data_IF_394119052700
#
_entry.id   IF_394119052700
#
_cell.length_a   1.000
_cell.length_b   1.000
_cell.length_c   1.000
_cell.angle_alpha   90.00
_cell.angle_beta   90.00
_cell.angle_gamma   90.00
#
_symmetry.space_group_name_H-M   'P 1'
#
loop_
_entity.id
_entity.type
_entity.pdbx_description
1 polymer ?
#
# COMPACT_ATOMS: atom_id res chain seq x y z
N UNK A 1 43.54 -0.10 39.21
CA UNK A 1 41.64 -0.58 39.13
C UNK A 1 41.47 -0.45 38.55
N UNK A 2 40.87 -1.16 37.09
CA UNK A 2 40.15 -0.92 35.94
C UNK A 2 38.86 -1.39 36.45
N UNK A 3 37.58 -0.75 36.16
CA UNK A 3 36.41 -1.27 36.68
C UNK A 3 35.92 -2.25 35.02
N UNK A 4 35.63 -3.23 34.89
CA UNK A 4 35.32 -4.23 34.12
C UNK A 4 34.70 -3.93 32.49
N UNK A 5 34.71 -4.20 31.26
CA UNK A 5 33.49 -4.42 30.29
C UNK A 5 32.14 -4.50 30.20
N UNK A 6 31.64 -4.15 30.25
CA UNK A 6 29.98 -3.80 30.34
C UNK A 6 30.11 -4.79 28.60
N UNK A 7 29.84 -5.66 28.45
CA UNK A 7 28.91 -5.97 27.05
C UNK A 7 28.23 -5.76 26.43
N UNK A 8 28.37 -4.79 25.58
CA UNK A 8 27.33 -4.53 24.51
C UNK A 8 25.91 -5.50 23.93
N UNK A 9 25.46 -4.94 24.37
CA UNK A 9 24.35 -5.67 23.80
C UNK A 9 23.48 -5.42 22.37
N UNK A 10 23.82 -7.07 21.64
CA UNK A 10 24.46 -7.18 20.17
C UNK A 10 23.05 -6.90 19.64
N UNK A 11 23.04 -5.85 18.68
CA UNK A 11 21.97 -5.18 18.05
C UNK A 11 21.41 -6.31 16.96
N UNK A 12 20.40 -7.03 17.57
CA UNK A 12 19.74 -7.52 16.63
C UNK A 12 19.02 -7.49 15.22
N UNK A 13 19.90 -6.68 14.71
CA UNK A 13 19.34 -6.19 13.13
C UNK A 13 18.13 -6.94 12.84
N UNK A 14 17.03 -6.63 12.70
CA UNK A 14 15.38 -7.17 12.30
C UNK A 14 15.87 -7.23 10.55
N UNK A 15 17.10 -8.37 10.04
CA UNK A 15 16.99 -8.62 8.68
C UNK A 15 15.70 -8.79 8.30
N UNK A 16 15.04 -8.09 7.31
CA UNK A 16 14.16 -8.53 6.37
C UNK A 16 14.72 -10.01 5.72
N UNK A 17 14.65 -11.03 6.14
CA UNK A 17 14.92 -12.30 4.78
C UNK A 17 14.33 -12.18 3.81
N UNK A 18 15.21 -12.58 2.98
CA UNK A 18 14.57 -12.85 1.37
C UNK A 18 13.07 -13.77 1.98
N UNK A 19 12.07 -13.26 0.72
CA UNK A 19 10.35 -13.97 1.12
C UNK A 19 10.83 -15.49 1.19
N UNK A 20 10.06 -15.77 2.34
CA UNK A 20 10.10 -16.91 3.01
C UNK A 20 8.85 -18.10 2.25
N UNK A 21 8.41 -17.55 1.06
CA UNK A 21 6.97 -18.01 0.33
C UNK A 21 5.40 -17.42 0.72
N UNK A 22 5.79 -16.58 1.81
CA UNK A 22 4.85 -16.61 2.32
C UNK A 22 4.33 -14.48 1.91
N UNK A 23 3.16 -14.01 1.93
CA UNK A 23 2.41 -12.87 1.18
C UNK A 23 1.62 -12.06 2.45
N UNK A 24 1.91 -10.77 2.63
CA UNK A 24 0.95 -9.39 3.14
C UNK A 24 0.17 -9.31 2.45
N UNK A 25 -0.99 -9.20 2.59
CA UNK A 25 -2.24 -8.37 1.87
C UNK A 25 -2.66 -7.44 2.39
N UNK A 26 -2.68 -5.86 2.30
CA UNK A 26 -3.17 -4.98 2.80
C UNK A 26 -3.91 -4.20 1.72
N UNK A 27 -5.32 -3.56 2.87
CA UNK A 27 -6.65 -3.29 2.22
C UNK A 27 -6.45 -1.68 1.45
N UNK A 28 -6.98 -1.19 0.94
CA UNK A 28 -7.04 0.95 0.44
C UNK A 28 -8.00 1.14 1.45
N UNK A 29 -7.47 2.51 2.27
CA UNK A 29 -8.21 3.24 3.11
C UNK A 29 -8.86 4.14 1.99
N UNK A 30 -10.45 4.45 1.87
CA UNK A 30 -10.58 5.54 0.39
C UNK A 30 -10.86 6.90 0.90
N UNK A 31 -10.02 7.43 1.76
CA UNK A 31 -9.69 8.81 2.31
C UNK A 31 -10.59 10.06 1.42
N UNK A 32 -9.91 9.87 -0.22
CA UNK A 32 -10.96 10.03 -1.36
C UNK A 32 -12.36 10.05 -1.24
N UNK A 33 -13.39 9.31 -0.90
CA UNK A 33 -14.46 8.83 -1.47
C UNK A 33 -14.22 7.94 -1.79
N UNK A 34 -16.02 6.89 -1.90
CA UNK A 34 -15.86 5.34 -2.35
C UNK A 34 -17.56 5.30 -3.26
N UNK A 35 -17.82 4.49 -3.96
CA UNK A 35 -19.10 4.33 -4.53
C UNK A 35 -18.54 3.13 -5.45
N UNK A 36 -20.10 3.14 -6.25
CA UNK A 36 -20.61 1.79 -6.68
C UNK A 36 -20.15 2.17 -8.11
N UNK A 37 -20.02 3.26 -8.90
CA UNK A 37 -19.80 3.77 -10.19
C UNK A 37 -18.73 4.84 -9.77
N UNK A 38 -17.58 4.58 -10.79
CA UNK A 38 -16.58 5.32 -11.05
C UNK A 38 -16.81 6.74 -11.38
N UNK A 39 -16.22 7.75 -11.28
CA UNK A 39 -16.40 8.85 -12.18
C UNK A 39 -18.31 9.60 -11.76
N UNK A 40 -19.04 9.15 -10.97
CA UNK A 40 -20.18 8.84 -11.18
C UNK A 40 -20.47 9.72 -9.30
N UNK A 41 -21.52 10.42 -9.37
CA UNK A 41 -22.25 10.82 -7.80
C UNK A 41 -23.58 9.91 -7.66
N UNK A 42 -23.58 8.94 -8.54
CA UNK A 42 -24.86 7.99 -7.89
C UNK A 42 -24.13 6.96 -7.63
N UNK A 43 -24.72 6.40 -6.37
CA UNK A 43 -24.22 5.07 -5.45
C UNK A 43 -22.55 5.92 -4.37
N UNK A 44 -22.99 7.26 -4.77
CA UNK A 44 -21.41 7.49 -4.16
C UNK A 44 -21.19 7.69 -2.34
N UNK A 45 -20.54 7.21 -1.37
CA UNK A 45 -20.41 7.08 -0.22
C UNK A 45 -19.58 8.53 0.15
N UNK A 46 -20.07 9.11 1.05
CA UNK A 46 -18.82 10.28 2.04
C UNK A 46 -18.10 9.73 2.65
N UNK A 47 -16.66 10.37 2.61
CA UNK A 47 -15.62 10.19 3.47
C UNK A 47 -16.12 10.38 4.63
N UNK A 48 -16.08 9.48 5.98
CA UNK A 48 -16.49 9.90 7.19
C UNK A 48 -15.82 8.70 8.04
N UNK A 49 -15.30 9.03 9.12
CA UNK A 49 -14.66 8.13 10.22
C UNK A 49 -15.73 7.58 10.26
N UNK A 50 -17.02 6.82 10.81
CA UNK A 50 -17.97 6.32 10.63
C UNK A 50 -17.18 4.99 9.77
N UNK A 51 -17.68 5.39 8.39
CA UNK A 51 -17.25 4.59 6.89
C UNK A 51 -15.85 4.28 7.31
N UNK A 52 -14.90 4.91 7.41
CA UNK A 52 -13.19 4.43 7.23
C UNK A 52 -13.16 3.42 8.90
N UNK A 53 -13.76 3.86 9.70
CA UNK A 53 -13.69 2.67 10.72
C UNK A 53 -14.37 1.39 10.59
N UNK A 54 -15.53 1.23 9.62
CA UNK A 54 -15.97 -0.32 9.00
C UNK A 54 -15.14 -0.65 8.64
N UNK A 55 -14.53 -0.31 6.99
CA UNK A 55 -13.58 -0.66 6.71
C UNK A 55 -12.45 -1.11 7.24
N UNK A 56 -11.56 -0.41 8.07
CA UNK A 56 -11.00 -0.46 9.31
C UNK A 56 -11.11 -1.53 9.92
N UNK A 57 -11.69 -1.93 10.96
CA UNK A 57 -12.59 -2.79 11.14
C UNK A 57 -12.48 -4.28 10.52
N UNK A 58 -13.20 -4.20 9.30
CA UNK A 58 -13.41 -5.45 8.78
C UNK A 58 -11.97 -6.11 8.11
N UNK A 59 -11.09 -5.13 7.65
CA UNK A 59 -9.75 -5.62 7.86
C UNK A 59 -9.29 -6.14 8.67
N UNK A 60 -9.26 -5.29 10.03
CA UNK A 60 -8.65 -6.10 10.87
C UNK A 60 -8.93 -7.39 11.39
N UNK A 61 -10.34 -7.92 11.65
CA UNK A 61 -11.44 -8.97 11.83
C UNK A 61 -10.84 -10.24 10.76
N UNK A 62 -10.64 -9.85 9.25
CA UNK A 62 -10.64 -10.67 8.15
C UNK A 62 -9.22 -11.23 8.11
N UNK A 63 -8.49 -10.76 8.82
CA UNK A 63 -6.78 -10.87 9.07
C UNK A 63 -6.26 -10.39 7.79
N UNK A 64 -6.27 -8.76 7.09
CA UNK A 64 -5.15 -8.31 5.88
C UNK A 64 -4.33 -7.72 7.27
N UNK A 65 -3.17 -8.01 6.84
CA UNK A 65 -2.16 -7.43 7.20
C UNK A 65 -2.01 -5.93 7.84
N UNK A 66 -2.70 -5.32 6.88
CA UNK A 66 -2.79 -3.52 7.08
C UNK A 66 -3.48 -3.09 5.77
N UNK A 67 -3.59 -1.57 6.56
CA UNK A 67 -4.46 -0.90 5.24
C UNK A 67 -3.53 0.00 4.68
N UNK A 68 -3.35 0.96 3.63
CA UNK A 68 -2.49 2.14 2.90
C UNK A 68 -3.63 3.15 3.06
N UNK A 69 -3.18 4.55 3.48
CA UNK A 69 -3.50 5.42 3.56
C UNK A 69 -2.87 6.74 2.76
N UNK A 70 -3.73 6.68 1.42
CA UNK A 70 -3.43 7.79 0.92
C UNK A 70 -2.58 9.73 1.49
N UNK A 71 -2.00 10.28 0.21
CA UNK A 71 -1.72 11.39 0.69
C UNK A 71 -2.34 12.36 -0.78
N UNK A 72 -2.83 13.03 -0.58
CA UNK A 72 -3.04 14.21 -1.68
C UNK A 72 -4.29 15.29 -1.27
N UNK A 73 -4.03 16.51 -2.14
CA UNK A 73 -5.52 17.46 -2.13
C UNK A 73 -6.53 16.84 -1.76
N UNK A 74 -6.70 15.86 -2.41
CA UNK A 74 -8.16 15.30 -2.66
C UNK A 74 -8.51 14.21 -1.62
N UNK A 75 -7.47 13.78 -0.54
CA UNK A 75 -7.57 12.66 0.24
C UNK A 75 -7.29 13.50 2.12
N UNK A 76 -8.44 13.00 3.09
CA UNK A 76 -8.06 13.28 3.89
C UNK A 76 -6.95 12.90 4.91
N UNK A 77 -6.09 13.44 5.41
CA UNK A 77 -5.01 13.51 5.97
C UNK A 77 -4.67 12.24 6.53
N UNK A 78 -3.87 11.49 6.39
CA UNK A 78 -3.28 10.18 6.17
C UNK A 78 -2.91 9.87 7.75
N UNK A 79 -1.96 11.16 8.80
CA UNK A 79 -1.73 10.58 9.68
C UNK A 79 -2.68 11.02 10.73
N UNK A 80 -3.60 12.35 10.63
CA UNK A 80 -4.77 12.04 11.73
C UNK A 80 -5.74 10.85 11.57
N UNK A 81 -6.28 10.41 10.39
CA UNK A 81 -7.15 9.24 9.85
C UNK A 81 -6.03 8.03 10.50
N UNK A 82 -4.87 8.01 10.44
CA UNK A 82 -4.35 6.36 10.82
C UNK A 82 -4.51 6.57 12.44
N UNK A 83 -3.74 8.05 13.15
CA UNK A 83 -4.04 8.15 14.54
C UNK A 83 -5.78 7.60 15.18
N UNK A 84 -6.61 8.58 14.69
CA UNK A 84 -8.05 8.17 14.91
C UNK A 84 -8.09 6.51 14.89
N UNK A 85 -8.21 5.58 13.31
CA UNK A 85 -7.83 4.51 13.38
C UNK A 85 -7.45 3.33 14.52
N UNK A 86 -5.83 3.67 14.74
CA UNK A 86 -5.09 3.05 15.11
C UNK A 86 -5.74 2.28 16.78
N UNK A 87 -6.34 3.35 17.67
CA UNK A 87 -7.20 3.31 18.52
C UNK A 87 -8.28 2.52 18.81
N UNK A 88 -9.11 1.76 17.37
CA UNK A 88 -10.17 1.04 17.07
C UNK A 88 -10.03 0.10 16.44
N UNK A 89 -8.51 -0.27 16.36
CA UNK A 89 -8.26 -1.58 15.82
C UNK A 89 -7.06 -2.25 16.69
N UNK A 90 -7.02 -3.86 16.51
CA UNK A 90 -5.60 -4.51 17.65
C UNK A 90 -4.72 -4.97 16.62
N UNK A 91 -4.97 -5.90 15.81
CA UNK A 91 -3.60 -6.37 14.49
C UNK A 91 -3.48 -5.32 13.74
N UNK A 92 -4.24 -4.53 12.99
CA UNK A 92 -4.21 -4.14 11.80
C UNK A 92 -2.94 -2.78 11.93
N UNK A 93 -2.11 -3.07 10.30
CA UNK A 93 -1.12 -1.65 11.20
C UNK A 93 -1.21 -0.70 9.60
N UNK A 94 -0.81 0.10 9.95
CA UNK A 94 -1.20 1.56 9.22
C UNK A 94 0.32 1.74 7.86
N UNK A 95 -0.11 2.12 6.90
CA UNK A 95 1.06 2.39 5.71
C UNK A 95 0.82 3.71 5.26
N UNK A 96 1.33 4.44 6.20
CA UNK A 96 0.74 5.59 6.04
C UNK A 96 1.71 6.82 5.08
N UNK A 97 1.18 7.69 4.47
CA UNK A 97 1.72 8.20 3.22
C UNK A 97 2.30 9.53 4.07
N UNK A 98 4.31 9.55 3.72
CA UNK A 98 4.81 10.59 4.24
C UNK A 98 4.94 11.42 2.61
N UNK A 99 5.15 13.09 2.79
CA UNK A 99 5.59 13.60 1.50
C UNK A 99 6.52 14.50 2.26
N UNK A 100 8.15 14.11 2.29
CA UNK A 100 9.33 14.67 1.91
C UNK A 100 9.27 16.33 1.45
N UNK A 101 9.72 17.56 2.14
CA UNK A 101 9.07 18.55 1.41
C UNK A 101 7.67 19.35 2.17
N UNK A 102 6.81 18.68 2.82
CA UNK A 102 5.75 19.11 3.23
C UNK A 102 6.17 19.81 4.91
N UNK A 103 6.76 18.96 5.47
CA UNK A 103 7.48 18.91 6.75
C UNK A 103 8.74 18.66 7.12
N UNK A 104 9.35 19.44 8.19
CA UNK A 104 10.49 18.83 8.39
C UNK A 104 10.83 17.55 9.18
N UNK A 105 12.24 17.07 8.49
CA UNK A 105 12.27 15.90 8.87
C UNK A 105 12.04 15.27 10.55
N UNK A 106 12.77 16.28 10.96
CA UNK A 106 12.50 15.98 12.86
C UNK A 106 11.24 15.89 13.16
N UNK A 107 9.68 16.91 12.95
CA UNK A 107 8.85 16.77 12.75
C UNK A 107 8.01 15.62 12.57
N UNK A 108 8.51 15.19 11.49
CA UNK A 108 7.87 13.90 11.00
C UNK A 108 8.09 12.36 11.45
N UNK A 109 9.61 12.88 12.42
CA UNK A 109 10.19 11.63 13.04
C UNK A 109 9.28 11.54 14.42
N UNK A 110 8.87 13.03 14.83
CA UNK A 110 8.58 12.74 15.91
C UNK A 110 6.47 12.19 15.83
N UNK A 111 6.11 12.24 15.06
CA UNK A 111 4.82 12.02 14.96
C UNK A 111 4.79 10.33 14.53
N UNK A 112 5.82 9.86 13.52
CA UNK A 112 6.06 8.80 13.12
C UNK A 112 6.32 7.89 14.57
N UNK A 113 7.36 8.35 15.25
CA UNK A 113 7.62 7.99 17.04
C UNK A 113 6.15 7.82 17.26
N UNK A 114 5.48 8.68 17.40
CA UNK A 114 3.90 8.56 18.51
C UNK A 114 2.92 7.72 18.15
N UNK A 115 2.87 7.80 16.62
CA UNK A 115 1.76 6.59 16.02
C UNK A 115 2.48 5.62 16.08
N UNK A 116 3.56 4.72 16.02
CA UNK A 116 4.10 4.04 16.22
C UNK A 116 4.05 3.24 17.67
N UNK A 117 3.87 4.25 18.86
CA UNK A 117 4.02 3.94 20.41
C UNK A 117 2.60 3.48 20.51
N UNK A 118 1.59 4.81 20.29
CA UNK A 118 0.31 4.95 20.21
C UNK A 118 -0.41 3.16 19.76
N UNK A 119 0.21 3.05 18.46
CA UNK A 119 -0.68 2.08 17.88
C UNK A 119 0.17 0.42 18.24
N UNK A 120 1.65 0.90 19.02
CA UNK A 120 1.82 -0.91 19.60
C UNK A 120 3.13 -1.38 18.24
N UNK A 121 3.38 0.02 17.63
CA UNK A 121 4.73 -1.37 16.10
C UNK A 121 3.57 -1.57 15.30
N UNK A 122 2.70 -0.75 14.69
CA UNK A 122 1.55 -0.70 13.59
C UNK A 122 1.72 -0.20 12.75
N UNK A 123 2.71 1.03 13.02
CA UNK A 123 3.17 1.83 12.23
C UNK A 123 3.77 1.65 10.49
N UNK A 124 3.61 1.84 9.54
CA UNK A 124 4.26 1.36 8.30
C UNK A 124 4.12 2.74 7.69
N UNK A 125 5.46 2.99 6.88
CA UNK A 125 5.89 4.44 6.25
C UNK A 125 5.86 4.24 5.05
N UNK A 126 5.02 4.72 3.78
CA UNK A 126 4.93 5.08 2.50
C UNK A 126 5.17 6.57 2.20
N UNK A 127 6.36 6.24 1.39
CA UNK A 127 6.67 7.96 0.87
C UNK A 127 6.82 7.83 -0.49
N UNK A 128 5.92 9.27 -0.34
CA UNK A 128 5.61 10.09 -1.55
C UNK A 128 5.80 11.22 -2.46
N UNK A 129 6.56 11.15 -3.20
CA UNK A 129 7.27 12.54 -3.69
C UNK A 129 6.43 13.63 -4.61
N UNK A 130 5.32 13.08 -4.78
CA UNK A 130 4.38 13.47 -5.49
C UNK A 130 4.40 13.76 -7.23
N UNK A 131 3.54 13.89 -7.84
CA UNK A 131 3.66 13.91 -9.13
C UNK A 131 3.01 14.70 -9.66
N UNK A 132 2.07 15.33 -9.60
CA UNK A 132 1.02 16.66 -9.81
C UNK A 132 1.38 17.87 -9.90
N UNK A 133 2.51 18.59 -10.88
CA UNK A 133 2.62 20.28 -10.54
C UNK A 133 1.66 20.91 -10.01
N UNK A 134 0.93 20.77 -10.05
CA UNK A 134 -0.31 21.82 -9.99
C UNK A 134 -0.73 21.35 -8.26
N UNK A 135 -1.09 20.35 -7.52
CA UNK A 135 -1.08 19.78 -6.56
C UNK A 135 0.26 20.27 -5.95
N UNK A 136 1.23 20.06 -6.02
CA UNK A 136 2.76 20.59 -5.37
C UNK A 136 3.00 21.76 -4.83
N UNK A 137 2.86 22.84 -6.27
CA UNK A 137 2.61 24.31 -6.08
C UNK A 137 1.22 24.57 -5.21
N UNK A 138 0.82 23.90 -5.26
CA UNK A 138 -0.74 24.37 -3.74
C UNK A 138 -0.32 24.12 -2.78
N UNK A 139 0.71 22.83 -2.35
CA UNK A 139 1.38 22.47 -1.25
C UNK A 139 2.74 23.09 -1.10
N UNK A 140 2.91 24.03 -1.91
CA UNK A 140 3.86 25.14 -1.10
C UNK A 140 5.94 24.64 -1.85
N UNK A 141 5.25 23.34 -2.60
CA UNK A 141 6.48 22.70 -3.23
C UNK A 141 6.68 22.94 -5.03
N UNK A 142 7.84 24.00 -5.10
CA UNK A 142 8.37 24.16 -6.50
C UNK A 142 9.22 23.88 -6.67
N UNK A 143 9.83 22.75 -6.16
CA UNK A 143 11.06 21.93 -6.78
C UNK A 143 10.63 21.28 -7.97
N UNK A 144 11.59 20.89 -8.96
CA UNK A 144 11.53 20.23 -10.09
C UNK A 144 11.56 18.85 -9.61
N UNK A 145 11.29 17.69 -10.57
CA UNK A 145 11.35 15.99 -10.63
C UNK A 145 13.13 15.90 -9.77
N UNK A 146 13.85 16.15 -9.85
CA UNK A 146 15.19 15.65 -9.58
C UNK A 146 15.17 15.68 -8.37
N UNK A 147 15.17 17.30 -7.91
CA UNK A 147 15.76 18.34 -6.87
C UNK A 147 14.34 17.03 -5.51
N UNK A 148 12.67 17.25 -5.86
CA UNK A 148 12.16 16.50 -4.88
C UNK A 148 12.75 14.89 -4.41
N UNK A 149 13.59 14.28 -5.26
CA UNK A 149 13.88 12.87 -4.67
C UNK A 149 15.54 13.45 -4.15
N UNK A 150 16.20 14.58 -4.52
CA UNK A 150 17.07 14.76 -3.83
C UNK A 150 16.46 15.39 -2.07
N UNK A 151 16.11 16.38 -2.28
CA UNK A 151 15.19 16.52 -0.87
C UNK A 151 14.82 15.06 0.29
N UNK A 152 13.83 13.99 -0.99
CA UNK A 152 13.51 12.82 0.09
C UNK A 152 15.31 12.30 0.66
N UNK A 153 15.68 12.12 -0.50
CA UNK A 153 17.24 11.56 0.05
C UNK A 153 17.79 12.41 1.69
N UNK A 154 17.83 13.46 1.55
CA UNK A 154 18.13 14.30 2.60
C UNK A 154 16.94 14.05 4.13
N UNK A 155 15.93 14.37 3.85
CA UNK A 155 15.05 13.80 4.62
C UNK A 155 14.94 12.55 5.14
N UNK A 156 15.09 11.37 4.21
CA UNK A 156 15.49 9.93 4.97
C UNK A 156 16.68 9.90 6.00
N UNK A 157 17.61 10.72 5.29
CA UNK A 157 19.03 10.19 5.76
C UNK A 157 18.96 10.74 7.02
N UNK A 158 18.02 12.04 7.72
CA UNK A 158 17.98 12.82 9.04
C UNK A 158 16.65 12.23 9.77
N UNK A 159 15.76 11.59 9.13
CA UNK A 159 14.79 11.09 9.72
C UNK A 159 14.88 9.39 10.43
N UNK A 160 15.68 8.51 9.59
CA UNK A 160 16.11 7.25 10.29
C UNK A 160 17.01 7.50 11.37
N UNK A 161 17.62 8.45 10.82
CA UNK A 161 19.30 8.79 12.40
C UNK A 161 18.31 8.79 13.34
N UNK A 162 17.34 10.12 13.09
CA UNK A 162 16.32 10.56 14.30
C UNK A 162 15.40 8.96 15.25
N UNK A 163 15.04 8.31 14.81
CA UNK A 163 14.24 7.20 14.77
C UNK A 163 14.78 6.13 15.33
N UNK A 164 16.33 6.42 14.71
CA UNK A 164 17.02 5.24 15.42
C UNK A 164 17.96 5.73 16.77
N UNK A 165 17.35 6.71 17.26
CA UNK A 165 17.89 7.68 18.52
C UNK A 165 19.10 7.82 18.67
N UNK A 166 19.91 8.78 16.96
CA UNK A 166 21.07 9.89 17.61
C UNK A 166 20.39 11.16 17.67
N UNK A 167 21.33 11.50 18.22
CA UNK A 167 21.60 13.02 18.02
C UNK A 167 21.91 13.75 16.72
N UNK A 168 21.24 14.04 16.12
CA UNK A 168 21.52 14.33 14.63
C UNK A 168 21.98 16.13 14.26
N UNK A 169 23.04 16.48 13.63
CA UNK A 169 23.44 17.22 13.10
C UNK A 169 23.89 17.12 11.22
N UNK A 170 23.01 17.87 10.57
CA UNK A 170 23.15 17.70 9.35
C UNK A 170 22.97 18.69 8.35
N UNK A 171 23.94 18.96 7.49
CA UNK A 171 23.83 20.09 6.73
C UNK A 171 23.94 19.48 4.96
N UNK A 172 22.84 19.55 4.40
CA UNK A 172 22.76 19.56 2.88
C UNK A 172 22.79 20.42 2.09
N UNK A 173 22.16 20.04 0.82
CA UNK A 173 21.88 20.94 -0.36
C UNK A 173 20.44 21.45 -0.26
N UNK A 174 19.65 20.83 0.69
CA UNK A 174 18.34 21.21 0.12
C UNK A 174 17.32 21.36 2.00
N UNK A 175 18.77 20.58 3.29
CA UNK A 175 18.02 20.12 4.54
C UNK A 175 19.27 20.65 5.62
N UNK A 176 18.17 21.26 6.37
CA UNK A 176 19.39 20.80 7.51
C UNK A 176 18.51 20.64 8.68
N UNK A 177 19.36 20.34 10.03
CA UNK A 177 19.15 20.22 11.11
C UNK A 177 20.37 20.38 12.19
N UNK A 178 20.32 20.64 13.47
CA UNK A 178 21.51 20.93 14.40
C UNK A 178 20.74 20.31 15.67
N UNK A 179 21.49 19.75 16.24
CA UNK A 179 21.48 19.08 17.74
C UNK A 179 19.86 18.25 17.48
N UNK A 180 19.39 17.91 16.27
CA UNK A 180 17.93 17.19 16.26
C UNK A 180 17.65 16.20 17.13
N UNK A 181 16.74 15.44 17.90
CA UNK A 181 16.44 14.76 18.64
C UNK A 181 14.73 13.94 18.61
N UNK A 182 15.43 12.58 18.63
CA UNK A 182 13.79 12.15 19.16
C UNK A 182 13.64 11.34 20.89
N UNK A 183 13.15 12.44 21.53
CA UNK A 183 13.38 12.02 23.32
C UNK A 183 12.14 10.73 23.32
N UNK A 184 11.19 10.64 22.27
CA UNK A 184 10.25 9.09 22.64
C UNK A 184 10.50 8.27 21.52
N UNK A 185 11.40 7.66 21.38
CA UNK A 185 11.98 6.51 20.06
C UNK A 185 10.75 5.70 19.67
N UNK A 186 10.05 5.42 18.85
CA UNK A 186 9.74 4.43 18.46
C UNK A 186 9.58 2.82 18.67
N UNK A 187 8.63 2.05 18.96
CA UNK A 187 8.34 0.39 19.35
C UNK A 187 9.17 -0.32 18.59
N UNK A 188 9.32 -0.13 17.15
CA UNK A 188 10.08 -0.46 16.17
C UNK A 188 11.04 -0.28 15.91
N UNK A 189 12.13 -0.80 15.65
CA UNK A 189 14.07 -0.65 15.55
C UNK A 189 14.42 -1.33 14.33
N UNK A 190 15.01 -0.71 13.81
CA UNK A 190 15.93 1.29 14.21
C UNK A 190 14.73 2.19 14.03
N UNK A 191 13.39 2.24 13.06
CA UNK A 191 12.69 2.71 12.84
C UNK A 191 11.58 1.57 12.06
N UNK A 192 10.51 2.33 11.65
CA UNK A 192 8.92 1.78 11.51
C UNK A 192 9.32 1.21 10.00
N UNK A 193 9.06 0.55 8.94
CA UNK A 193 9.73 0.14 7.87
C UNK A 193 8.84 1.26 6.82
N UNK A 194 9.72 1.08 6.16
CA UNK A 194 10.07 2.45 4.67
C UNK A 194 9.52 1.53 3.18
N UNK A 195 8.41 2.43 3.12
CA UNK A 195 7.98 1.47 2.04
C UNK A 195 8.04 2.97 0.28
N UNK A 196 8.62 2.72 -0.49
CA UNK A 196 8.85 3.64 -1.63
C UNK A 196 8.04 2.92 -2.81
N UNK A 197 7.48 3.75 -3.74
CA UNK A 197 6.97 3.50 -5.10
C UNK A 197 7.26 4.68 -5.83
N UNK A 198 8.91 4.23 -7.11
CA UNK A 198 9.07 5.23 -7.88
C UNK A 198 9.49 4.42 -8.84
N UNK A 199 9.24 5.40 -10.37
CA UNK A 199 9.24 4.30 -11.25
C UNK A 199 10.59 5.02 -12.15
N UNK A 200 11.17 6.10 -11.73
CA UNK A 200 12.03 6.95 -12.63
C UNK A 200 13.45 6.68 -11.81
N UNK A 201 14.62 6.54 -12.83
CA UNK A 201 15.81 6.10 -12.27
C UNK A 201 16.50 7.06 -10.27
N UNK A 202 15.72 8.06 -10.32
CA UNK A 202 16.45 8.88 -9.55
C UNK A 202 15.46 8.51 -7.93
N UNK A 203 13.95 7.84 -8.73
CA UNK A 203 13.15 7.31 -7.54
C UNK A 203 13.81 5.71 -7.05
N UNK A 204 14.12 4.98 -7.63
CA UNK A 204 14.89 3.56 -7.43
C UNK A 204 16.06 3.58 -6.77
N UNK A 205 16.87 4.96 -7.13
CA UNK A 205 18.16 5.19 -6.38
C UNK A 205 17.93 5.59 -4.89
N UNK A 206 16.65 6.54 -5.11
CA UNK A 206 16.35 6.70 -3.08
C UNK A 206 15.57 5.64 -2.43
N UNK A 207 14.57 4.75 -3.30
CA UNK A 207 14.32 3.77 -2.50
C UNK A 207 15.76 2.33 -2.44
N UNK A 208 16.47 1.73 -3.37
CA UNK A 208 17.65 1.37 -2.92
C UNK A 208 18.55 1.98 -1.53
N UNK A 209 18.68 3.32 -1.40
CA UNK A 209 19.23 3.53 -0.16
C UNK A 209 18.72 3.66 1.03
N UNK A 210 17.32 4.33 1.24
CA UNK A 210 16.56 4.22 2.40
C UNK A 210 15.61 3.13 2.72
N UNK A 211 15.29 2.39 1.70
CA UNK A 211 14.02 1.68 1.48
C UNK A 211 13.89 0.33 2.06
N UNK A 212 13.31 -0.36 2.62
CA UNK A 212 12.83 -2.06 2.87
C UNK A 212 12.09 -2.79 2.13
N UNK A 213 10.99 -2.03 1.58
CA UNK A 213 10.10 -2.35 0.54
C UNK A 213 9.97 -1.36 -0.77
N UNK A 214 10.03 -1.71 -1.69
CA UNK A 214 9.54 -1.57 -3.15
C UNK A 214 8.56 -1.44 -3.37
N UNK A 215 7.81 -0.80 -4.45
CA UNK A 215 6.58 -0.68 -4.59
C UNK A 215 6.28 -0.55 -5.99
N UNK A 216 5.67 -1.47 -6.81
CA UNK A 216 5.41 -1.33 -8.13
C UNK A 216 3.73 -1.22 -8.23
N UNK A 217 3.21 -0.66 -9.63
CA UNK A 217 1.86 -0.58 -9.83
C UNK A 217 1.34 -1.90 -10.29
N UNK A 218 0.20 -2.16 -10.62
CA UNK A 218 -0.17 -3.50 -11.79
C UNK A 218 -0.18 -3.16 -12.96
N UNK A 219 0.82 -3.81 -13.67
CA UNK A 219 1.76 -3.97 -14.70
C UNK A 219 1.35 -4.98 -15.12
N UNK A 220 1.21 -5.60 -16.25
CA UNK A 220 1.49 -6.67 -17.11
C UNK A 220 2.88 -7.51 -16.25
N UNK A 221 2.64 -9.16 -15.69
CA UNK A 221 3.61 -9.59 -15.28
C UNK A 221 5.38 -9.02 -15.87
N UNK A 222 5.14 -9.87 -16.66
CA UNK A 222 6.69 -8.78 -17.77
C UNK A 222 7.23 -7.36 -17.72
N UNK A 223 6.36 -6.92 -17.31
CA UNK A 223 7.05 -5.01 -17.10
C UNK A 223 7.05 -4.93 -15.93
N UNK A 224 6.66 -5.60 -14.91
CA UNK A 224 6.66 -6.13 -13.52
C UNK A 224 8.14 -6.54 -12.88
N UNK A 225 8.48 -7.74 -13.99
CA UNK A 225 9.27 -8.06 -13.73
C UNK A 225 11.20 -7.29 -14.42
N UNK A 226 10.90 -6.79 -15.35
CA UNK A 226 12.07 -5.54 -16.02
C UNK A 226 12.17 -5.09 -14.52
N UNK A 227 10.87 -3.75 -13.61
CA UNK A 227 11.02 -3.09 -13.20
C UNK A 227 11.68 -3.75 -11.75
N UNK A 228 11.36 -4.54 -11.50
CA UNK A 228 11.83 -5.07 -10.27
C UNK A 228 13.32 -5.66 -10.36
N UNK A 229 14.13 -6.03 -11.88
CA UNK A 229 15.13 -6.41 -12.10
C UNK A 229 16.04 -5.11 -11.79
N UNK A 230 15.53 -3.85 -12.55
CA UNK A 230 15.87 -2.64 -12.02
C UNK A 230 16.14 -2.16 -10.91
N UNK A 231 15.12 -2.30 -9.83
CA UNK A 231 15.33 -2.58 -8.34
C UNK A 231 16.21 -2.81 -7.70
N UNK A 232 15.91 -4.34 -8.28
CA UNK A 232 17.27 -5.18 -7.41
C UNK A 232 18.68 -4.93 -7.72
N UNK A 233 19.20 -4.41 -8.94
CA UNK A 233 20.77 -4.26 -9.12
C UNK A 233 20.90 -2.93 -8.68
N UNK A 234 19.95 -1.77 -7.94
CA UNK A 234 19.67 -0.74 -7.44
C UNK A 234 20.49 -1.41 -6.10
N UNK A 235 19.58 -2.49 -5.62
CA UNK A 235 20.11 -2.13 -4.10
C UNK A 235 21.07 -3.33 -3.70
N UNK A 236 21.12 -4.22 -4.78
CA UNK A 236 22.74 -5.09 -4.69
C UNK A 236 24.27 -4.26 -5.04
N UNK A 237 24.02 -2.95 -5.76
CA UNK A 237 25.05 -1.88 -5.90
C UNK A 237 25.64 -1.74 -4.49
N UNK A 238 24.53 -1.33 -3.35
CA UNK A 238 24.22 -1.05 -2.11
C UNK A 238 24.76 -2.19 -1.31
N UNK A 239 24.58 -3.47 -1.09
CA UNK A 239 24.82 -4.29 -0.85
C UNK A 239 23.52 -4.64 0.41
N UNK A 240 22.41 -4.31 -0.62
CA UNK A 240 20.96 -4.62 0.12
C UNK A 240 19.77 -5.23 -0.82
N UNK A 241 19.21 -5.62 0.02
CA UNK A 241 17.74 -6.44 -0.47
C UNK A 241 16.75 -5.69 -0.12
N UNK A 242 15.68 -5.47 -1.34
CA UNK A 242 14.41 -5.21 -1.32
C UNK A 242 13.21 -6.92 -0.72
N UNK A 243 12.53 -6.65 -0.27
CA UNK A 243 10.82 -6.94 -0.59
C UNK A 243 10.20 -6.13 -1.31
N UNK A 244 9.45 -6.90 -2.05
CA UNK A 244 8.65 -6.04 -3.15
C UNK A 244 7.39 -6.43 -2.77
N UNK A 245 6.26 -4.72 -3.57
CA UNK A 245 5.09 -5.26 -3.44
C UNK A 245 4.90 -4.36 -4.83
N UNK A 246 3.09 -4.81 -4.59
CA UNK A 246 2.48 -4.55 -5.70
C UNK A 246 0.91 -3.92 -5.45
N UNK A 247 0.37 -2.77 -6.20
CA UNK A 247 -0.81 -2.06 -5.97
C UNK A 247 -1.95 -2.45 -7.18
N UNK A 248 -2.70 -3.23 -6.78
CA UNK A 248 -3.53 -3.32 -7.70
C UNK A 248 -5.50 -3.27 -7.39
N UNK A 249 -5.90 -2.85 -7.98
CA UNK A 249 -7.31 -3.18 -7.79
C UNK A 249 -8.06 -4.66 -8.15
N UNK A 250 -9.28 -4.76 -7.69
CA UNK A 250 -9.70 -6.17 -7.52
C UNK A 250 -10.94 -5.97 -7.60
N UNK A 251 -11.65 -7.50 -8.48
CA UNK A 251 -12.95 -7.45 -9.16
C UNK A 251 -13.50 -8.75 -8.81
N UNK A 252 -13.60 -9.73 -7.68
CA UNK A 252 -13.67 -10.79 -7.50
C UNK A 252 -15.48 -11.18 -7.11
N UNK A 253 -14.98 -12.56 -8.16
CA UNK A 253 -17.17 -13.06 -7.53
C UNK A 253 -17.15 -14.70 -7.67
N UNK A 254 -18.05 -15.18 -7.76
CA UNK A 254 -18.14 -16.95 -7.85
C UNK A 254 -17.66 -17.21 -9.08
N UNK A 255 -18.17 -16.54 -10.60
CA UNK A 255 -17.81 -16.82 -11.81
C UNK A 255 -16.89 -15.64 -12.22
N UNK A 256 -16.64 -16.34 -13.53
CA UNK A 256 -15.38 -15.08 -14.35
C UNK A 256 -16.82 -14.15 -15.07
N UNK A 257 -17.57 -14.75 -15.56
CA UNK A 257 -19.22 -13.92 -16.42
C UNK A 257 -19.30 -12.79 -15.06
N UNK A 258 -20.03 -13.27 -14.13
CA UNK A 258 -19.90 -12.33 -12.99
C UNK A 258 -18.60 -11.13 -12.80
N UNK A 259 -17.72 -11.51 -12.62
CA UNK A 259 -16.63 -10.42 -12.21
C UNK A 259 -16.53 -9.36 -13.22
N UNK A 260 -16.71 -9.90 -14.75
CA UNK A 260 -16.53 -9.29 -15.41
C UNK A 260 -17.93 -8.40 -16.05
N UNK A 261 -18.82 -8.72 -15.54
CA UNK A 261 -19.88 -7.86 -15.65
C UNK A 261 -20.23 -7.05 -14.59
N UNK A 262 -19.77 -7.63 -13.47
CA UNK A 262 -19.08 -6.16 -12.57
C UNK A 262 -18.07 -5.45 -12.57
N UNK A 263 -17.03 -5.25 -13.47
CA UNK A 263 -15.89 -4.46 -14.07
C UNK A 263 -16.77 -3.43 -15.32
N UNK A 264 -17.63 -4.16 -15.84
CA UNK A 264 -18.46 -2.81 -16.95
C UNK A 264 -19.24 -2.31 -15.68
N UNK A 265 -20.42 -2.85 -15.02
CA UNK A 265 -20.62 -1.59 -14.28
C UNK A 265 -20.07 -1.01 -13.76
N UNK A 266 -19.03 -1.16 -13.41
CA UNK A 266 -18.07 -0.24 -12.66
C UNK A 266 -17.92 1.06 -13.08
N UNK A 267 -18.03 1.19 -14.53
CA UNK A 267 -17.48 2.25 -15.62
C UNK A 267 -18.47 2.59 -16.62
N UNK A 268 -20.17 1.98 -16.16
CA UNK A 268 -20.93 1.98 -16.65
C UNK A 268 -21.71 3.38 -16.99
N UNK A 269 -21.29 4.59 -15.58
CA UNK A 269 -21.75 5.64 -15.59
C UNK A 269 -20.83 6.91 -16.24
N UNK A 270 -19.53 6.20 -16.91
CA UNK A 270 -18.29 6.92 -17.17
C UNK A 270 -19.08 7.85 -18.70
N UNK A 271 -18.98 8.80 -19.03
CA UNK A 271 -18.88 9.23 -20.78
C UNK A 271 -17.73 10.07 -20.94
N UNK A 272 -17.36 9.94 -22.35
CA UNK A 272 -16.20 10.27 -22.92
C UNK A 272 -15.80 11.49 -22.42
N UNK A 273 -16.57 12.51 -22.04
CA UNK A 273 -15.93 13.61 -21.72
C UNK A 273 -15.32 13.76 -19.92
N UNK A 274 -15.91 12.68 -19.34
CA UNK A 274 -15.31 12.92 -18.05
C UNK A 274 -13.89 12.09 -18.25
N UNK A 275 -14.17 11.29 -18.95
CA UNK A 275 -12.54 10.33 -19.28
C UNK A 275 -11.82 11.37 -19.71
N UNK A 276 -12.15 12.19 -21.15
CA UNK A 276 -11.30 12.69 -21.83
C UNK A 276 -10.75 14.25 -20.44
N UNK A 277 -11.01 14.45 -19.58
CA UNK A 277 -11.15 15.71 -18.86
C UNK A 277 -10.21 14.92 -17.98
N UNK A 278 -10.54 13.42 -17.08
CA UNK A 278 -9.46 12.69 -16.15
C UNK A 278 -8.10 12.39 -16.77
N UNK A 279 -7.84 11.80 -17.74
CA UNK A 279 -6.81 12.06 -19.06
C UNK A 279 -5.93 13.28 -19.35
N UNK A 280 -6.74 14.58 -19.51
CA UNK A 280 -5.80 15.11 -19.47
C UNK A 280 -5.21 15.83 -18.20
N UNK A 281 -5.77 15.32 -17.00
CA UNK A 281 -5.38 15.37 -15.92
C UNK A 281 -4.06 14.67 -15.47
N UNK A 282 -4.04 13.20 -15.97
CA UNK A 282 -3.07 12.56 -15.43
C UNK A 282 -2.07 12.88 -16.17
N UNK A 283 -2.05 13.34 -17.78
CA UNK A 283 -0.90 13.57 -18.63
C UNK A 283 -0.05 14.43 -18.01
N UNK A 284 -0.60 15.76 -17.67
CA UNK A 284 0.12 16.45 -16.79
C UNK A 284 1.50 16.30 -15.67
N UNK A 285 1.42 14.68 -15.43
CA UNK A 285 1.88 14.56 -14.26
C UNK A 285 3.59 14.48 -14.57
N UNK A 286 4.25 14.45 -13.96
CA UNK A 286 5.57 14.34 -14.28
C UNK A 286 6.00 13.30 -13.47
N UNK A 287 5.27 12.11 -13.71
CA UNK A 287 5.27 10.92 -12.97
C UNK A 287 5.27 9.64 -14.09
N UNK A 288 6.79 9.25 -14.35
CA UNK A 288 7.05 8.10 -15.05
C UNK A 288 6.07 6.85 -14.56
N UNK A 289 5.52 6.66 -13.51
CA UNK A 289 4.72 5.35 -13.08
C UNK A 289 3.22 5.95 -14.14
N UNK A 290 3.04 7.28 -13.59
CA UNK A 290 1.50 7.53 -14.38
C UNK A 290 1.41 7.25 -15.45
N UNK A 291 2.94 7.26 -16.50
CA UNK A 291 2.61 7.22 -17.63
C UNK A 291 2.80 5.88 -18.63
N UNK A 292 3.34 5.71 -17.58
CA UNK A 292 3.71 3.79 -18.09
C UNK A 292 1.96 2.94 -17.71
N UNK A 293 1.48 3.53 -16.50
CA UNK A 293 -0.34 3.34 -16.45
C UNK A 293 -1.59 3.60 -17.42
N UNK A 294 -1.27 4.96 -17.94
CA UNK A 294 -1.88 5.52 -18.72
C UNK A 294 -1.49 4.94 -20.14
N UNK A 295 -0.20 4.80 -20.65
CA UNK A 295 0.12 3.81 -21.04
C UNK A 295 -0.65 2.53 -22.25
N UNK A 296 -0.94 1.76 -20.77
CA UNK A 296 -1.65 0.62 -21.14
C UNK A 296 -3.28 0.69 -22.11
N UNK A 297 -3.49 2.00 -21.70
CA UNK A 297 -4.98 1.72 -22.09
C UNK A 297 -5.25 2.96 -22.76
N UNK A 298 -4.42 4.05 -23.00
CA UNK A 298 -4.61 5.11 -23.58
C UNK A 298 -5.34 6.55 -23.74
N UNK A 299 -6.66 6.03 -22.51
CA UNK A 299 -8.47 6.36 -22.40
C UNK A 299 -9.02 6.05 -23.46
N UNK A 300 -8.64 4.37 -24.28
CA UNK A 300 -9.33 4.18 -24.89
C UNK A 300 -10.88 2.68 -24.02
N UNK A 301 -11.51 2.45 -24.16
CA UNK A 301 -12.64 1.74 -23.55
C UNK A 301 -12.12 0.18 -24.14
N UNK A 302 -11.88 0.32 -25.64
CA UNK A 302 -11.78 -0.94 -25.87
C UNK A 302 -10.57 -2.02 -25.77
N UNK A 303 -9.24 -1.21 -25.16
CA UNK A 303 -8.13 -1.40 -24.57
C UNK A 303 -7.92 -1.56 -23.18
N UNK A 304 -9.11 -2.04 -22.64
CA UNK A 304 -8.89 -2.26 -21.28
C UNK A 304 -8.36 -3.62 -20.32
N UNK A 305 -8.22 -4.48 -21.47
CA UNK A 305 -7.80 -5.58 -21.42
C UNK A 305 -6.29 -5.92 -21.12
N UNK A 306 -5.79 -5.76 -20.43
CA UNK A 306 -4.35 -5.35 -20.51
C UNK A 306 -3.72 -7.00 -21.05
N UNK A 307 -4.04 -7.94 -19.99
CA UNK A 307 -3.56 -9.39 -19.83
C UNK A 307 -4.39 -9.91 -19.42
N UNK A 308 -3.86 -11.18 -19.53
CA UNK A 308 -4.95 -12.31 -18.66
C UNK A 308 -5.76 -11.68 -17.49
N UNK A 309 -7.06 -11.78 -17.20
CA UNK A 309 -7.06 -11.21 -16.11
C UNK A 309 -6.65 -9.82 -15.70
N UNK A 310 -6.30 -9.11 -16.28
CA UNK A 310 -5.52 -7.76 -15.97
C UNK A 310 -6.73 -6.32 -16.63
N UNK A 311 -7.69 -6.09 -15.81
CA UNK A 311 -8.18 -4.54 -16.81
C UNK A 311 -7.50 -3.16 -16.32
N UNK A 312 -7.40 -2.69 -17.24
CA UNK A 312 -6.92 -1.19 -17.03
C UNK A 312 -8.18 -0.15 -16.74
N UNK A 313 -9.43 -0.37 -16.48
CA UNK A 313 -10.81 0.38 -16.54
C UNK A 313 -10.76 1.41 -15.58
N UNK A 314 -10.08 0.80 -14.16
CA UNK A 314 -10.19 1.79 -13.36
C UNK A 314 -9.10 3.10 -13.56
N UNK A 315 -7.75 3.08 -14.37
CA UNK A 315 -7.24 3.98 -15.22
C UNK A 315 -7.69 5.18 -15.74
N UNK A 316 -8.93 4.72 -16.27
CA UNK A 316 -9.57 5.59 -17.09
C UNK A 316 -10.01 7.24 -16.38
N UNK A 317 -10.25 6.87 -14.98
CA UNK A 317 -10.43 8.27 -14.25
C UNK A 317 -9.97 8.71 -13.19
N UNK A 318 -8.63 7.44 -12.78
CA UNK A 318 -8.34 7.48 -11.18
C UNK A 318 -6.60 7.17 -11.95
N UNK A 319 -5.60 8.58 -11.00
CA UNK A 319 -4.22 8.74 -11.38
C UNK A 319 -3.97 7.13 -10.05
N UNK A 320 -2.73 6.73 -9.91
CA UNK A 320 -1.74 5.98 -9.68
C UNK A 320 -2.52 4.31 -9.54
N UNK A 321 -2.00 3.49 -9.41
CA UNK A 321 -2.82 2.18 -9.74
C UNK A 321 -4.01 2.16 -10.77
N UNK A 322 -4.17 1.92 -11.86
CA UNK A 322 -5.83 2.37 -12.77
C UNK A 322 -5.93 0.59 -12.90
N UNK A 323 -5.18 -0.78 -12.68
CA UNK A 323 -5.32 -1.88 -13.10
C UNK A 323 -6.16 -2.79 -11.96
N UNK A 324 -7.14 -3.72 -12.57
CA UNK A 324 -7.61 -4.58 -11.41
C UNK A 324 -7.53 -5.69 -11.89
N UNK A 325 -7.26 -6.94 -10.99
CA UNK A 325 -7.43 -8.03 -11.51
C UNK A 325 -9.25 -8.99 -11.45
N UNK A 326 -9.42 -9.29 -12.34
CA UNK A 326 -10.88 -9.27 -12.01
C UNK A 326 -11.10 -10.80 -12.70
N UNK A 327 -12.08 -11.27 -11.82
CA UNK A 327 -12.18 -13.37 -12.12
C UNK A 327 -12.99 -13.82 -11.22
N UNK A 328 -12.76 -15.05 -11.33
CA UNK A 328 -13.20 -16.17 -10.09
C UNK A 328 -11.99 -15.68 -9.03
N UNK A 329 -12.45 -16.62 -8.25
CA UNK A 329 -11.39 -16.49 -6.89
C UNK A 329 -10.21 -16.91 -7.53
N UNK A 330 -9.88 -18.53 -8.13
CA UNK A 330 -8.72 -19.76 -8.80
C UNK A 330 -8.49 -18.51 -9.69
N UNK A 331 -8.86 -17.76 -10.61
CA UNK A 331 -8.08 -16.87 -11.80
C UNK A 331 -7.30 -15.82 -11.08
N UNK A 332 -8.16 -15.18 -10.23
CA UNK A 332 -7.40 -14.20 -9.44
C UNK A 332 -6.11 -14.76 -8.06
N UNK A 333 -6.55 -15.63 -7.90
CA UNK A 333 -5.24 -16.06 -6.65
C UNK A 333 -4.06 -16.97 -7.95
N UNK A 334 -4.21 -17.41 -9.19
CA UNK A 334 -3.50 -17.51 -10.11
C UNK A 334 -2.75 -16.87 -10.75
N UNK A 335 -3.31 -15.46 -10.82
CA UNK A 335 -2.25 -14.25 -11.25
C UNK A 335 -1.84 -13.53 -10.00
N UNK A 336 -2.28 -13.73 -9.22
CA UNK A 336 -1.42 -13.19 -8.08
C UNK A 336 -0.42 -14.15 -7.75
N UNK A 337 -0.58 -15.56 -8.12
CA UNK A 337 0.99 -16.17 -7.84
C UNK A 337 1.85 -15.70 -9.17
N UNK A 338 1.52 -15.06 -10.07
CA UNK A 338 2.40 -15.25 -11.07
C UNK A 338 3.56 -13.98 -10.48
N UNK A 339 2.42 -13.02 -9.90
CA UNK A 339 3.50 -11.78 -9.37
C UNK A 339 4.27 -12.76 -8.51
N UNK A 340 3.62 -13.40 -7.12
CA UNK A 340 4.70 -13.92 -6.42
C UNK A 340 5.61 -14.63 -6.66
N UNK A 341 5.93 -15.42 -7.82
CA UNK A 341 6.71 -16.04 -8.37
C UNK A 341 7.69 -14.99 -9.60
N UNK A 342 7.27 -13.77 -9.42
CA UNK A 342 8.28 -12.54 -9.92
C UNK A 342 8.94 -11.99 -8.15
N UNK A 343 8.58 -12.24 -7.05
CA UNK A 343 9.17 -11.75 -5.38
C UNK A 343 8.47 -11.11 -5.20
N UNK A 344 7.07 -10.84 -5.25
CA UNK A 344 6.25 -9.82 -4.94
C UNK A 344 5.96 -10.95 -3.71
N UNK A 345 5.76 -10.20 -2.75
CA UNK A 345 5.58 -10.38 -1.61
C UNK A 345 4.71 -9.93 -0.28
N UNK A 346 4.23 -8.92 -1.29
CA UNK A 346 2.95 -7.87 -0.33
C UNK A 346 2.15 -7.33 -1.42
N UNK A 347 1.27 -7.49 -1.58
CA UNK A 347 -0.20 -7.08 -2.61
C UNK A 347 -1.07 -6.04 -1.44
N UNK A 348 -1.15 -4.62 -2.36
CA UNK A 348 -1.62 -3.07 -1.55
C UNK A 348 -3.11 -3.50 -2.53
N UNK A 349 -4.08 -4.23 -2.10
CA UNK A 349 -5.16 -4.30 -3.17
C UNK A 349 -6.39 -3.39 -2.75
N UNK A 350 -7.48 -3.02 -3.32
CA UNK A 350 -8.50 -2.19 -3.17
C UNK A 350 -9.67 -2.98 -4.72
N UNK A 351 -11.04 -2.71 -3.91
CA UNK A 351 -12.39 -2.87 -4.66
C UNK A 351 -13.17 -1.56 -4.67
N UNK A 352 -14.45 -2.01 -5.87
CA UNK A 352 -15.41 -1.01 -5.55
C UNK A 352 -16.50 -1.50 -5.06
N UNK A 353 -17.24 -1.18 -4.21
CA UNK A 353 -17.26 -0.20 -2.72
C UNK A 353 -16.32 -1.31 -1.64
N UNK A 354 -15.23 0.20 -1.50
CA UNK A 354 -14.18 -0.82 -0.77
C UNK A 354 -14.76 -1.75 0.67
N UNK A 355 -15.32 -1.42 1.45
CA UNK A 355 -16.12 -2.49 2.53
C UNK A 355 -16.40 -4.15 1.59
N UNK A 356 -17.04 -3.86 1.13
CA UNK A 356 -17.75 -4.67 -0.08
C UNK A 356 -16.64 -5.91 -0.62
N UNK A 357 -15.83 -5.14 -1.15
CA UNK A 357 -14.85 -5.97 -1.60
C UNK A 357 -14.53 -6.75 -1.21
N UNK A 358 -13.47 -5.61 0.01
CA UNK A 358 -13.00 -6.45 1.23
C UNK A 358 -13.14 -7.64 1.77
N UNK A 359 -14.53 -7.76 1.97
CA UNK A 359 -15.17 -9.38 2.47
C UNK A 359 -14.94 -10.35 1.60
N UNK A 360 -15.14 -9.99 0.24
CA UNK A 360 -15.38 -10.93 -0.71
C UNK A 360 -13.96 -11.09 -1.35
N UNK A 361 -13.27 -10.27 -1.23
CA UNK A 361 -11.88 -11.11 -1.36
C UNK A 361 -10.90 -11.96 -0.17
N UNK A 362 -11.42 -11.86 0.97
CA UNK A 362 -11.00 -12.40 2.30
C UNK A 362 -11.51 -13.35 2.02
N UNK A 363 -12.92 -13.79 2.03
CA UNK A 363 -13.33 -14.83 2.08
C UNK A 363 -13.11 -15.61 0.57
N UNK A 364 -13.35 -15.31 -0.46
CA UNK A 364 -13.00 -15.85 -2.22
C UNK A 364 -11.20 -16.44 -1.88
N UNK A 365 -10.64 -15.21 -1.67
CA UNK A 365 -9.22 -15.73 -2.39
C UNK A 365 -8.10 -15.91 -0.90
N UNK A 366 -8.45 -15.29 0.13
CA UNK A 366 -7.20 -15.65 1.32
C UNK A 366 -7.04 -17.48 1.64
N UNK A 367 -8.00 -18.13 1.37
CA UNK A 367 -8.04 -19.38 1.28
C UNK A 367 -7.19 -20.13 0.17
N UNK A 368 -6.70 -19.52 -0.83
CA UNK A 368 -5.82 -19.97 -2.15
C UNK A 368 -3.86 -19.11 -2.27
N UNK A 369 -4.31 -18.23 -0.40
CA UNK A 369 -3.25 -17.51 -0.92
C UNK A 369 -2.21 -18.58 0.06
N UNK A 370 -0.88 -18.07 0.19
CA UNK A 370 0.45 -18.78 1.14
C UNK A 370 0.95 -17.01 2.09
N UNK A 371 -0.44 -17.09 2.70
CA UNK A 371 -0.71 -15.99 3.75
C UNK A 371 0.47 -16.03 4.82
N UNK A 372 1.16 -15.03 4.81
CA UNK A 372 1.86 -14.58 6.01
C UNK A 372 0.54 -14.91 7.47
N UNK A 373 0.79 -15.51 8.67
CA UNK A 373 0.19 -15.25 10.04
C UNK A 373 0.68 -13.95 10.42
N UNK A 374 -0.84 -13.41 10.71
CA UNK A 374 -0.87 -12.08 11.38
C UNK A 374 -0.25 -12.39 12.46
N UNK A 375 1.13 -12.05 13.38
CA UNK A 375 1.20 -12.89 14.75
C UNK A 375 0.21 -11.84 15.66
N UNK A 376 -0.14 -12.65 16.16
CA UNK A 376 -1.01 -12.72 17.24
C UNK A 376 -2.00 -13.56 17.48
N UNK A 377 -2.37 -13.93 16.29
CA UNK A 377 -3.81 -15.04 16.04
C UNK A 377 -3.31 -15.96 15.17
N UNK A 378 -3.08 -17.38 15.18
CA UNK A 378 -2.77 -17.90 14.28
C UNK A 378 -4.72 -18.19 13.97
N UNK A 379 -4.92 -18.58 12.69
CA UNK A 379 -6.30 -18.71 12.04
C UNK A 379 -6.25 -20.08 13.18
N UNK A 380 -7.38 -20.14 14.08
CA UNK A 380 -7.42 -21.05 15.42
C UNK A 380 -7.65 -21.67 14.83
N UNK A 381 -7.00 -22.73 14.66
CA UNK A 381 -7.62 -24.31 14.60
C UNK A 381 -8.63 -24.48 15.62
N UNK A 382 -9.08 -23.92 16.50
CA UNK A 382 -9.84 -23.95 17.54
C UNK A 382 -10.93 -23.38 17.40
N UNK A 383 -11.12 -22.46 16.53
CA UNK A 383 -12.37 -21.79 15.63
C UNK A 383 -12.91 -23.14 14.50
N UNK A 384 -12.49 -23.99 14.64
CA UNK A 384 -12.90 -25.00 13.72
C UNK A 384 -14.53 -25.78 14.54
N UNK A 385 -15.48 -25.41 15.81
CA UNK A 385 -15.97 -26.04 16.16
C UNK A 385 -17.52 -25.30 16.38
N UNK A 386 -17.77 -24.20 15.68
CA UNK A 386 -18.90 -23.52 15.84
C UNK A 386 -19.37 -23.79 14.87
N UNK A 387 -20.56 -23.37 14.43
CA UNK A 387 -21.26 -23.54 13.18
C UNK A 387 -21.56 -22.34 11.97
N UNK A 388 -20.76 -23.05 10.86
CA UNK A 388 -20.64 -22.23 9.60
C UNK A 388 -21.49 -22.13 9.09
N UNK A 389 -22.15 -20.96 8.82
CA UNK A 389 -23.59 -20.52 8.31
C UNK A 389 -24.46 -20.08 9.22
N UNK A 390 -25.70 -20.17 8.35
CA UNK A 390 -27.00 -20.10 9.26
C UNK A 390 -27.70 -21.63 9.71
N UNK A 391 -28.19 -22.07 10.93
CA UNK A 391 -28.43 -22.45 11.48
C UNK A 391 -29.80 -23.19 10.76
N UNK A 392 -30.17 -24.59 10.30
CA UNK A 392 -31.43 -24.44 9.21
C UNK A 392 -32.75 -25.52 10.35
N UNK A 393 -33.63 -25.29 10.08
CA UNK A 393 -34.47 -25.87 11.14
C UNK A 393 -33.98 -25.88 12.72
N UNK A 394 -33.55 -24.73 13.11
CA UNK A 394 -33.04 -24.50 14.56
C UNK A 394 -32.15 -25.63 15.08
N UNK A 395 -32.00 -26.40 14.05
CA UNK A 395 -31.42 -27.62 14.57
C UNK A 395 -30.02 -28.55 13.91
N UNK A 396 -30.22 -27.81 12.61
CA UNK A 396 -28.84 -28.29 12.13
C UNK A 396 -28.19 -27.75 11.41
N UNK A 397 -27.15 -27.95 11.76
CA UNK A 397 -25.44 -26.90 11.75
C UNK A 397 -25.19 -27.51 10.43
N UNK A 398 -24.85 -26.03 9.88
CA UNK A 398 -23.85 -26.77 8.23
C UNK A 398 -22.41 -27.04 8.35
N UNK A 399 -22.22 -28.27 7.83
CA UNK A 399 -20.41 -28.71 7.62
C UNK A 399 -19.96 -28.03 6.73
N UNK A 400 -18.59 -27.60 7.02
CA UNK A 400 -17.67 -27.72 6.39
C UNK A 400 -17.26 -28.73 5.36
N UNK A 401 -17.59 -28.10 3.74
CA UNK A 401 -17.35 -28.89 3.27
C UNK A 401 -15.30 -29.18 3.06
N UNK A 402 -14.75 -29.95 3.19
CA UNK A 402 -13.43 -30.13 3.46
C UNK A 402 -13.19 -30.37 1.53
N UNK A 403 -12.53 -29.21 1.69
CA UNK A 403 -12.05 -29.83 -0.22
C UNK A 403 -11.62 -30.68 -0.48
N UNK A 404 -11.65 -31.96 -0.84
CA UNK A 404 -10.31 -33.00 -1.33
C UNK A 404 -9.65 -32.25 -2.32
N UNK A 405 -8.20 -32.08 -1.54
CA UNK A 405 -6.91 -31.58 -2.22
C UNK A 405 -6.34 -32.91 -3.26
#
# INVERSE_FOLDING_TARGET
MRPANAKDPTMTATSHAPSDGKTDVLWFLPTHGDGRYLGAAEGARDVSLAYLRQIAAAADDLGYYGVLLPTGRSCEDSWVVASALAALTKRLRFLVAVRPGLQEPSVAARMAATLDRISDGRLLVNVVTGGDPVELKGDGIFLDHDARYAVTGEFLTIWRRLLAGETVSFEGEHLACENGRVIFPPVQRPHPPLYFGGSSPAGIEVAAEHCEVYLTWGEPPAAVAEKLAQARAAAERRGKTFSFGIRLHVIVRETEGEAWAEAERLISRLDDATIAQAQATLQRMDSVGQSRMTGLHGGDRSRLVVSPNLWAGVGLVRGGAGTALVGSADQVADRMKEYIDLGIDRFILSGYPHLEEAYRFAELVFPRLPLRATTGVAPSAARNDGPFGEVMANDIVPTRRVSAH
#
